data_IF_765813140658
#
_entry.id   IF_765813140658
#
_cell.length_a   1.000
_cell.length_b   1.000
_cell.length_c   1.000
_cell.angle_alpha   90.00
_cell.angle_beta   90.00
_cell.angle_gamma   90.00
#
_symmetry.space_group_name_H-M   'P 1'
#
loop_
_entity.id
_entity.type
_entity.pdbx_description
1 polymer ?
#
# COMPACT_ATOMS: atom_id res chain seq x y z
N UNK A 1 -0.44 14.33 15.76
CA UNK A 1 -0.96 14.80 14.40
C UNK A 1 0.09 15.33 13.66
N UNK A 2 -0.11 15.01 12.05
CA UNK A 2 0.77 15.29 11.67
C UNK A 2 0.66 16.73 11.12
N UNK A 3 1.87 17.89 11.06
CA UNK A 3 1.88 19.29 10.98
C UNK A 3 0.68 19.68 9.90
N UNK A 4 0.28 18.81 8.64
CA UNK A 4 -0.33 18.96 7.84
C UNK A 4 -2.02 19.12 8.15
N UNK A 5 -2.40 17.80 9.29
CA UNK A 5 -3.36 17.40 9.72
C UNK A 5 -3.67 19.28 10.32
N UNK A 6 -2.69 19.57 11.65
CA UNK A 6 -2.66 20.53 12.14
C UNK A 6 -3.03 21.62 11.03
N UNK A 7 -2.68 21.82 10.49
CA UNK A 7 -2.28 23.12 9.56
C UNK A 7 -3.82 23.18 8.58
N UNK A 8 -4.27 21.87 8.47
CA UNK A 8 -5.76 22.22 7.93
C UNK A 8 -7.01 22.40 8.86
N UNK A 9 -7.02 21.83 9.83
CA UNK A 9 -7.58 21.66 11.07
C UNK A 9 -7.56 23.41 11.78
N UNK A 10 -6.53 24.05 12.02
CA UNK A 10 -6.44 25.58 11.84
C UNK A 10 -7.02 26.60 10.61
N UNK A 11 -6.76 25.69 9.38
CA UNK A 11 -7.07 26.86 8.26
C UNK A 11 -9.46 26.89 8.65
N UNK A 12 -9.78 25.66 8.52
CA UNK A 12 -11.20 25.35 8.86
C UNK A 12 -11.42 26.30 9.68
N UNK A 13 -11.41 26.41 11.05
CA UNK A 13 -11.03 27.12 12.10
C UNK A 13 -11.24 28.85 11.90
N UNK A 14 -10.14 29.30 11.20
CA UNK A 14 -10.52 30.77 10.71
C UNK A 14 -11.00 30.55 9.92
N UNK A 15 -12.08 30.00 9.21
CA UNK A 15 -13.27 30.51 8.30
C UNK A 15 -14.25 30.14 9.55
N UNK A 16 -14.48 29.69 10.45
CA UNK A 16 -15.63 29.53 11.09
C UNK A 16 -16.14 28.10 11.40
N UNK A 17 -15.71 27.57 11.07
CA UNK A 17 -15.92 25.98 10.72
C UNK A 17 -15.20 24.85 11.35
N UNK A 18 -15.74 23.33 11.96
CA UNK A 18 -15.08 23.09 12.83
C UNK A 18 -14.13 21.94 11.79
N UNK A 19 -13.83 20.83 12.73
CA UNK A 19 -12.75 19.90 12.06
C UNK A 19 -13.50 19.14 11.66
N UNK A 20 -14.71 18.42 11.35
CA UNK A 20 -15.47 18.02 10.66
C UNK A 20 -15.15 18.34 9.35
N UNK A 21 -15.44 19.75 9.22
CA UNK A 21 -15.45 20.06 7.98
C UNK A 21 -13.92 19.90 6.60
N UNK A 22 -12.78 19.27 7.51
CA UNK A 22 -11.54 18.66 7.21
C UNK A 22 -12.13 17.42 6.38
N UNK A 23 -12.86 16.74 7.07
CA UNK A 23 -13.40 15.33 6.33
C UNK A 23 -14.47 15.24 5.76
N UNK A 24 -15.27 16.57 5.23
CA UNK A 24 -16.28 16.70 4.19
C UNK A 24 -15.56 17.46 3.26
N UNK A 25 -14.28 17.95 3.12
CA UNK A 25 -13.77 18.60 2.58
C UNK A 25 -13.08 17.27 1.72
N UNK A 26 -12.06 16.17 2.29
CA UNK A 26 -11.43 15.21 1.77
C UNK A 26 -12.06 14.70 0.74
N UNK A 27 -13.30 14.73 1.43
CA UNK A 27 -15.03 13.52 0.23
C UNK A 27 -15.28 14.10 -0.22
N UNK A 28 -15.30 15.30 -0.85
CA UNK A 28 -15.98 16.47 -1.68
C UNK A 28 -15.96 16.00 -3.52
N UNK A 29 -14.77 15.24 -3.62
CA UNK A 29 -14.86 14.67 -5.15
C UNK A 29 -15.61 13.60 -5.08
N UNK A 30 -16.16 12.80 -3.97
CA UNK A 30 -16.92 11.67 -4.07
C UNK A 30 -18.25 12.22 -3.62
N UNK A 31 -18.45 13.28 -2.84
CA UNK A 31 -19.83 13.76 -3.08
C UNK A 31 -20.28 14.30 -3.78
N UNK A 32 -19.62 15.42 -4.24
CA UNK A 32 -20.01 16.47 -5.72
C UNK A 32 -19.08 15.74 -7.16
N UNK A 33 -19.27 14.23 -7.44
CA UNK A 33 -18.81 14.00 -8.99
C UNK A 33 -18.87 14.73 -10.06
N UNK A 34 -19.95 16.06 -10.24
CA UNK A 34 -21.02 16.41 -11.18
C UNK A 34 -19.89 18.03 -11.19
N UNK A 35 -19.63 18.24 -10.16
CA UNK A 35 -18.92 19.63 -9.84
C UNK A 35 -17.45 19.51 -10.23
N UNK A 36 -16.80 20.21 -10.99
CA UNK A 36 -15.43 20.17 -12.12
C UNK A 36 -14.37 20.87 -11.12
N UNK A 37 -14.50 21.27 -9.76
CA UNK A 37 -13.66 22.49 -9.32
C UNK A 37 -13.43 21.65 -8.24
N UNK A 38 -13.88 20.41 -7.58
CA UNK A 38 -14.14 19.33 -6.62
C UNK A 38 -13.52 17.93 -7.40
N UNK A 39 -13.87 18.20 -8.51
CA UNK A 39 -13.09 16.93 -9.58
C UNK A 39 -11.94 17.09 -9.71
N UNK A 40 -11.38 18.42 -9.70
CA UNK A 40 -9.87 19.01 -10.09
C UNK A 40 -8.98 18.83 -8.89
N UNK A 41 -9.60 19.28 -7.59
CA UNK A 41 -8.84 19.51 -6.72
C UNK A 41 -8.65 18.02 -5.64
N UNK A 42 -7.45 17.89 -5.51
CA UNK A 42 -6.70 16.93 -4.97
C UNK A 42 -6.57 17.44 -3.58
N UNK A 43 -7.47 17.38 -2.59
CA UNK A 43 -8.14 17.35 -0.69
C UNK A 43 -7.15 15.64 -0.54
N UNK A 44 -5.27 16.72 -0.54
CA UNK A 44 -4.77 15.48 -0.07
C UNK A 44 -4.42 14.39 -0.62
N UNK A 45 -2.84 14.70 -1.17
CA UNK A 45 -2.33 13.41 -2.01
C UNK A 45 -0.78 13.04 -1.03
N UNK A 46 -1.22 12.22 -0.53
CA UNK A 46 0.36 11.63 0.20
C UNK A 46 1.57 10.78 -1.26
N UNK A 47 1.91 11.96 -1.66
CA UNK A 47 2.61 11.71 -3.11
C UNK A 47 3.87 11.37 -2.31
N UNK A 48 3.94 9.81 -2.13
CA UNK A 48 5.32 9.36 -2.62
C UNK A 48 5.63 9.15 -3.74
N UNK A 49 5.68 10.69 -4.83
CA UNK A 49 6.31 10.36 -5.86
C UNK A 49 7.73 10.19 -5.65
N UNK A 50 8.34 9.66 -5.50
CA UNK A 50 10.16 9.32 -5.77
C UNK A 50 9.53 9.25 -7.43
N UNK A 51 9.80 10.26 -8.08
CA UNK A 51 10.13 10.39 -10.07
C UNK A 51 10.68 9.91 -10.31
N UNK A 52 11.25 8.09 -10.26
CA UNK A 52 12.67 7.56 -10.06
C UNK A 52 12.08 7.27 -11.99
N UNK A 53 12.25 7.64 -12.63
CA UNK A 53 12.35 7.72 -14.06
C UNK A 53 12.62 5.97 -14.84
N UNK A 54 11.51 5.98 -15.74
CA UNK A 54 11.44 4.90 -16.80
C UNK A 54 13.59 4.67 -16.79
N UNK A 55 14.10 3.51 -16.80
CA UNK A 55 15.66 2.90 -16.94
C UNK A 55 16.17 3.83 -16.13
N UNK A 56 16.05 3.85 -14.37
CA UNK A 56 17.34 4.19 -13.91
C UNK A 56 17.11 2.94 -12.50
N UNK A 57 18.20 2.43 -11.99
CA UNK A 57 18.82 1.52 -11.12
C UNK A 57 17.51 1.15 -10.27
N UNK A 58 16.49 0.00 -9.66
CA UNK A 58 15.93 0.20 -8.98
C UNK A 58 16.49 -0.08 -7.40
N UNK A 59 15.96 1.15 -6.59
CA UNK A 59 16.88 0.45 -5.18
C UNK A 59 16.69 -0.54 -4.86
N UNK A 60 17.82 -1.09 -4.43
CA UNK A 60 17.89 -2.64 -3.02
C UNK A 60 17.56 -2.12 -2.03
N UNK A 61 15.94 -2.16 -2.07
CA UNK A 61 15.08 -2.70 -0.93
C UNK A 61 15.42 -3.61 0.15
N UNK A 62 15.15 -3.88 1.25
CA UNK A 62 15.29 -4.79 2.53
C UNK A 62 13.78 -5.14 2.52
N UNK A 63 13.48 -6.58 2.64
CA UNK A 63 12.11 -6.83 2.58
C UNK A 63 11.89 -8.21 3.63
N UNK A 64 10.92 -8.19 4.22
CA UNK A 64 10.85 -9.27 4.90
C UNK A 64 9.51 -10.18 4.51
N UNK A 65 9.93 -11.63 4.50
CA UNK A 65 9.37 -12.67 3.86
C UNK A 65 8.25 -12.97 4.20
N UNK A 66 6.90 -13.55 4.06
CA UNK A 66 5.28 -13.79 4.77
C UNK A 66 5.95 -14.84 5.93
N UNK A 67 6.47 -15.61 5.22
CA UNK A 67 6.43 -17.21 5.66
C UNK A 67 8.37 -17.45 5.29
N UNK A 68 8.70 -17.23 6.68
CA UNK A 68 10.24 -17.35 7.15
C UNK A 68 10.72 -18.84 6.79
N UNK A 69 10.10 -19.65 6.30
CA UNK A 69 10.19 -21.28 6.12
C UNK A 69 10.39 -21.64 4.74
N UNK A 70 9.34 -20.80 3.97
CA UNK A 70 9.53 -20.96 2.44
C UNK A 70 11.25 -20.46 1.91
N UNK A 71 11.17 -19.20 2.37
CA UNK A 71 12.21 -18.34 2.02
C UNK A 71 13.78 -18.96 2.78
N UNK A 72 13.23 -19.53 3.78
CA UNK A 72 15.01 -20.38 4.55
C UNK A 72 16.07 -21.58 3.39
N UNK A 73 15.05 -22.16 2.06
CA UNK A 73 15.39 -22.38 1.03
C UNK A 73 15.79 -22.06 0.27
N UNK A 74 15.74 -20.59 0.09
CA UNK A 74 16.22 -19.95 -0.97
C UNK A 74 17.56 -18.87 -0.37
N UNK A 75 17.91 -18.83 1.20
CA UNK A 75 18.68 -17.84 1.01
C UNK A 75 19.85 -18.83 1.98
N UNK A 76 19.77 -19.91 2.29
CA UNK A 76 21.04 -20.64 2.94
C UNK A 76 20.83 -20.57 4.82
N UNK A 77 20.14 -20.93 5.42
CA UNK A 77 20.04 -21.07 7.13
C UNK A 77 21.32 -20.10 7.74
N UNK A 78 20.15 -19.24 8.15
CA UNK A 78 20.78 -18.53 9.42
C UNK A 78 19.84 -18.33 10.22
N UNK A 79 20.22 -19.03 11.80
CA UNK A 79 19.93 -19.48 12.78
C UNK A 79 20.04 -17.75 13.56
N UNK A 80 18.56 -16.79 13.11
CA UNK A 80 18.38 -15.61 14.14
C UNK A 80 16.94 -15.11 14.39
N UNK A 81 16.95 -14.98 15.80
CA UNK A 81 15.66 -14.40 16.47
C UNK A 81 14.90 -13.47 15.54
N UNK A 82 15.79 -12.87 14.93
CA UNK A 82 14.52 -11.58 13.91
C UNK A 82 14.71 -12.36 12.44
N UNK A 83 13.28 -12.23 12.18
CA UNK A 83 12.53 -12.14 10.49
C UNK A 83 14.30 -11.83 9.67
N UNK A 84 14.59 -12.95 8.46
CA UNK A 84 15.37 -12.67 7.35
C UNK A 84 15.13 -11.41 6.87
N UNK A 85 15.93 -10.79 6.93
CA UNK A 85 15.71 -9.51 5.66
C UNK A 85 16.65 -9.84 4.46
N UNK A 86 15.53 -10.07 3.43
CA UNK A 86 16.23 -10.31 2.05
C UNK A 86 16.29 -8.70 0.72
N UNK A 87 16.96 -8.80 0.83
CA UNK A 87 17.41 -7.87 -0.37
C UNK A 87 16.31 -8.13 -1.64
N UNK A 88 15.84 -7.02 -2.17
CA UNK A 88 15.09 -7.33 -3.54
C UNK A 88 15.66 -7.66 -4.99
N UNK A 89 16.85 -7.60 -5.02
CA UNK A 89 17.75 -8.02 -6.13
C UNK A 89 17.89 -9.29 -5.75
N UNK A 90 17.80 -10.11 -4.46
CA UNK A 90 17.88 -11.51 -4.60
C UNK A 90 16.16 -11.95 -5.23
N UNK A 91 15.50 -11.12 -6.16
CA UNK A 91 14.35 -12.00 -6.31
C UNK A 91 14.65 -11.90 -7.84
N UNK A 92 15.26 -11.02 -7.95
CA UNK A 92 15.75 -10.91 -9.97
C UNK A 92 16.54 -12.36 -10.41
N UNK A 93 15.90 -12.34 -10.92
CA UNK A 93 16.60 -14.10 -11.84
C UNK A 93 17.02 -13.25 -13.45
N UNK A 94 18.18 -13.79 -13.52
CA UNK A 94 18.81 -13.59 -15.18
C UNK A 94 17.86 -13.88 -16.07
N UNK A 95 17.44 -12.98 -16.85
CA UNK A 95 17.16 -13.30 -18.24
C UNK A 95 15.37 -13.32 -18.02
N UNK A 96 14.84 -12.93 -16.84
CA UNK A 96 13.21 -12.52 -16.61
C UNK A 96 12.95 -11.20 -15.68
N UNK A 97 12.09 -10.91 -16.53
CA UNK A 97 11.42 -9.60 -15.94
C UNK A 97 10.91 -9.64 -14.30
N UNK A 98 10.96 -9.39 -13.61
CA UNK A 98 10.29 -8.79 -12.55
C UNK A 98 9.01 -8.02 -12.59
N UNK A 99 8.07 -8.22 -12.30
CA UNK A 99 7.18 -7.39 -11.73
C UNK A 99 6.71 -7.71 -10.08
N UNK A 100 6.75 -6.11 -9.65
CA UNK A 100 6.25 -5.73 -8.34
C UNK A 100 5.07 -5.06 -8.49
N UNK A 101 4.28 -5.54 -7.42
CA UNK A 101 3.05 -5.25 -7.02
C UNK A 101 2.90 -4.49 -5.97
N UNK A 102 3.41 -3.24 -5.38
CA UNK A 102 3.14 -2.13 -4.00
C UNK A 102 1.52 -2.75 -3.68
N UNK A 103 0.96 -3.47 -2.56
CA UNK A 103 -0.41 -3.73 -2.17
C UNK A 103 -0.48 -2.89 -0.70
N UNK A 104 -1.70 -2.83 -0.65
CA UNK A 104 -2.32 -2.41 0.69
C UNK A 104 -3.68 -2.38 0.69
N UNK A 105 -3.88 -3.31 1.94
CA UNK A 105 -4.76 -3.74 2.24
C UNK A 105 -5.87 -2.75 2.95
N UNK A 106 -6.11 -1.69 2.87
CA UNK A 106 -6.92 -0.34 3.51
C UNK A 106 -7.10 0.45 1.84
N UNK A 107 -6.18 0.08 0.80
CA UNK A 107 -6.25 0.94 -0.60
C UNK A 107 -7.81 0.30 -1.24
N UNK A 108 -8.44 1.23 -1.28
CA UNK A 108 -10.23 1.19 -2.22
C UNK A 108 -9.69 0.55 -3.28
N UNK A 109 -8.44 0.98 -3.57
CA UNK A 109 -8.46 0.62 -5.35
C UNK A 109 -7.98 -1.13 -5.63
N UNK A 110 -6.87 -1.30 -4.97
CA UNK A 110 -6.46 -3.01 -4.20
C UNK A 110 -7.78 -3.87 -3.85
N UNK A 111 -8.91 -3.10 -3.01
CA UNK A 111 -9.95 -3.95 -2.66
C UNK A 111 -11.17 -3.84 -3.83
N UNK A 112 -10.94 -3.44 -4.62
CA UNK A 112 -11.86 -3.48 -5.65
C UNK A 112 -11.91 -4.76 -6.59
N UNK A 113 -12.64 -5.26 -6.68
CA UNK A 113 -12.38 -6.92 -7.00
C UNK A 113 -11.98 -7.04 -8.58
N UNK A 114 -11.67 -5.69 -9.28
CA UNK A 114 -11.43 -6.03 -10.49
C UNK A 114 -10.25 -6.19 -11.04
N UNK A 115 -8.88 -5.18 -10.07
CA UNK A 115 -7.99 -5.40 -10.41
C UNK A 115 -7.24 -7.05 -9.79
N UNK A 116 -8.12 -8.01 -9.17
CA UNK A 116 -7.89 -9.03 -8.53
C UNK A 116 -8.00 -10.31 -10.24
N UNK A 117 -8.66 -10.07 -10.29
CA UNK A 117 -8.71 -11.18 -12.09
C UNK A 117 -8.16 -10.71 -13.30
N UNK A 118 -7.55 -9.00 -13.15
CA UNK A 118 -6.78 -8.65 -14.12
C UNK A 118 -5.37 -9.17 -14.04
N UNK A 119 -5.41 -9.14 -12.27
CA UNK A 119 -3.96 -10.00 -12.05
C UNK A 119 -3.54 -11.09 -12.30
N UNK A 120 -4.40 -12.10 -11.50
CA UNK A 120 -4.34 -13.54 -12.05
C UNK A 120 -4.53 -13.80 -13.42
N UNK A 121 -5.31 -13.04 -14.67
CA UNK A 121 -5.32 -13.52 -15.71
C UNK A 121 -3.67 -12.89 -16.77
N UNK A 122 -2.96 -12.15 -15.71
CA UNK A 122 -1.68 -11.41 -16.33
C UNK A 122 -0.59 -12.20 -16.04
N UNK A 123 -0.62 -12.94 -14.65
CA UNK A 123 0.33 -13.99 -14.18
C UNK A 123 0.13 -15.45 -14.64
N UNK A 124 -1.67 -15.87 -14.49
CA UNK A 124 -1.88 -17.05 -15.79
C UNK A 124 -0.80 -17.24 -16.79
N UNK A 125 -1.03 -16.08 -17.64
CA UNK A 125 -0.27 -15.92 -19.19
C UNK A 125 1.18 -15.70 -18.77
N UNK A 126 1.69 -15.05 -18.45
CA UNK A 126 2.84 -14.44 -18.13
C UNK A 126 4.07 -15.42 -16.97
N UNK A 127 3.07 -16.12 -16.24
CA UNK A 127 4.25 -16.68 -15.16
C UNK A 127 5.56 -17.77 -15.72
N UNK A 128 5.30 -18.55 -16.67
CA UNK A 128 6.63 -19.06 -17.23
C UNK A 128 7.86 -18.05 -17.56
N UNK A 129 7.63 -16.86 -17.92
CA UNK A 129 8.60 -15.68 -18.22
C UNK A 129 8.92 -14.69 -17.58
N UNK A 130 7.76 -14.15 -16.35
CA UNK A 130 8.23 -13.19 -15.77
C UNK A 130 7.76 -13.54 -14.49
N UNK A 131 8.54 -13.30 -13.31
CA UNK A 131 8.39 -14.05 -12.26
C UNK A 131 7.56 -12.42 -11.26
N UNK A 132 6.66 -12.49 -10.59
CA UNK A 132 5.93 -11.57 -9.42
C UNK A 132 5.73 -11.78 -8.18
N UNK A 133 5.61 -10.69 -7.63
CA UNK A 133 6.10 -10.35 -6.39
C UNK A 133 4.99 -9.34 -6.06
N UNK A 134 4.36 -9.56 -4.56
CA UNK A 134 3.36 -8.65 -4.06
C UNK A 134 4.30 -8.30 -2.97
N UNK A 135 4.38 -6.92 -2.73
CA UNK A 135 5.38 -6.06 -1.52
C UNK A 135 3.63 -5.04 -0.92
N UNK A 136 3.77 -5.91 0.41
CA UNK A 136 2.99 -4.95 1.06
C UNK A 136 3.55 -3.68 2.07
N UNK A 137 2.99 -2.63 1.38
CA UNK A 137 3.47 -1.50 2.15
C UNK A 137 2.97 -0.61 3.58
N UNK A 138 3.30 0.35 3.65
CA UNK A 138 2.29 1.03 4.96
C UNK A 138 0.98 1.37 4.85
N UNK A 139 -0.25 1.02 5.17
CA UNK A 139 -1.38 1.32 5.06
C UNK A 139 -1.77 2.75 4.42
N UNK A 140 -2.53 3.00 3.33
CA UNK A 140 -2.98 4.19 3.18
C UNK A 140 -4.44 4.59 4.02
N UNK A 141 -5.49 3.76 4.48
CA UNK A 141 -6.61 4.39 5.08
C UNK A 141 -6.51 3.63 6.18
N UNK A 142 -5.67 3.79 7.12
CA UNK A 142 -4.98 3.05 8.47
C UNK A 142 -6.65 3.50 9.57
N UNK A 143 -7.44 3.03 9.99
CA UNK A 143 -8.88 3.20 10.58
C UNK A 143 -8.32 4.37 11.65
N UNK A 144 -7.36 3.87 12.49
CA UNK A 144 -6.50 5.02 13.90
C UNK A 144 -6.13 6.07 13.14
N UNK A 145 -5.95 6.24 11.70
CA UNK A 145 -4.93 7.72 11.01
C UNK A 145 -5.97 8.21 10.08
N UNK A 146 -6.39 7.90 8.77
CA UNK A 146 -7.60 7.91 8.21
C UNK A 146 -8.38 7.25 7.58
N UNK A 147 -9.21 6.84 8.49
CA UNK A 147 -10.28 5.77 7.87
C UNK A 147 -11.48 6.20 6.63
N UNK A 148 -11.38 5.33 5.41
CA UNK A 148 -12.50 5.33 4.72
C UNK A 148 -13.82 4.19 4.98
N UNK A 149 -14.46 5.15 5.71
CA UNK A 149 -15.69 4.42 6.28
C UNK A 149 -15.57 3.29 6.95
N UNK A 150 -16.47 2.46 6.80
CA UNK A 150 -17.15 1.07 7.36
C UNK A 150 -16.05 -0.08 6.20
N UNK A 151 -15.37 0.09 5.71
CA UNK A 151 -14.91 -0.98 4.56
C UNK A 151 -14.06 -1.93 5.16
N UNK A 152 -13.16 -1.22 5.52
CA UNK A 152 -11.79 -2.32 6.36
C UNK A 152 -11.10 -1.27 7.96
N UNK A 153 -11.65 -2.33 8.64
CA UNK A 153 -11.22 -1.88 10.06
C UNK A 153 -9.67 -2.44 10.13
N UNK A 154 -8.49 -1.79 9.69
CA UNK A 154 -6.92 -2.31 10.31
C UNK A 154 -6.21 -0.42 10.70
N UNK A 155 -5.93 -0.63 11.74
CA UNK A 155 -5.14 -0.07 11.99
C UNK A 155 -3.85 0.20 11.50
N UNK A 156 -3.26 1.54 11.57
CA UNK A 156 -1.43 1.73 11.37
C UNK A 156 -0.53 0.77 11.95
N UNK A 157 0.30 0.19 11.36
CA UNK A 157 1.38 -1.28 11.16
C UNK A 157 2.27 -0.39 12.67
N UNK A 158 2.10 -0.13 13.47
CA UNK A 158 3.37 0.12 14.68
C UNK A 158 4.69 -0.80 14.76
N UNK A 159 3.91 -2.84 14.72
CA UNK A 159 5.28 -3.22 14.27
C UNK A 159 5.00 -3.77 13.10
N UNK A 160 6.11 -4.58 12.69
CA UNK A 160 6.34 -5.64 11.55
C UNK A 160 5.42 -6.69 11.96
N UNK A 161 5.07 -7.25 13.17
CA UNK A 161 3.97 -8.25 13.75
C UNK A 161 2.16 -7.77 13.45
N UNK A 162 2.03 -7.06 13.15
CA UNK A 162 1.16 -5.99 13.23
C UNK A 162 0.84 -5.93 11.06
N UNK A 163 1.85 -5.65 10.74
CA UNK A 163 1.86 -5.84 8.89
C UNK A 163 1.73 -7.36 8.87
N UNK A 164 2.64 -7.98 9.26
CA UNK A 164 2.26 -9.72 8.63
C UNK A 164 1.07 -10.38 9.08
N UNK A 165 0.47 -9.31 10.53
CA UNK A 165 -1.17 -10.21 10.76
C UNK A 165 -2.12 -9.56 9.51
N UNK A 166 -1.91 -8.10 9.42
CA UNK A 166 -2.59 -7.97 8.00
C UNK A 166 -2.72 -8.49 6.75
N UNK A 167 -0.80 -8.83 6.31
CA UNK A 167 -1.19 -9.53 5.49
C UNK A 167 -1.95 -11.03 5.44
N UNK A 168 -1.93 -11.44 6.71
CA UNK A 168 -2.16 -13.18 6.84
C UNK A 168 -3.44 -12.85 6.80
N UNK A 169 -4.29 -12.00 7.37
CA UNK A 169 -5.77 -11.90 7.22
C UNK A 169 -6.58 -11.66 5.96
N UNK A 170 -5.46 -11.01 5.33
CA UNK A 170 -6.35 -10.61 3.72
C UNK A 170 -6.42 -11.76 3.00
N UNK A 171 -5.19 -12.76 2.80
CA UNK A 171 -4.81 -14.17 2.28
C UNK A 171 -6.01 -14.82 2.99
N UNK A 172 -6.66 -15.01 3.95
CA UNK A 172 -7.38 -15.97 4.47
C UNK A 172 -8.98 -15.63 3.84
N UNK A 173 -8.98 -14.20 3.79
CA UNK A 173 -10.40 -13.65 2.78
C UNK A 173 -10.61 -13.93 1.52
N UNK A 174 -9.28 -14.20 0.80
CA UNK A 174 -9.14 -14.26 -0.51
C UNK A 174 -8.34 -15.26 -1.29
N UNK A 175 -7.64 -15.85 -0.53
CA UNK A 175 -8.04 -17.98 -0.54
C UNK A 175 -9.03 -18.58 -0.73
#
# INVERSE_FOLDING_TARGET
MDVTDEMQNELVREFGYSDEAVQLLRRSPQLYPDDPEFRTIQVYVRKNIANIGIGIQVPDCPLVPLEPLIFTAIIGNTNTTSPPLVPLRSLCKSGRPLVLLSGLYTCPYQHISYISRMLDYIYIRYKSQVDFYMIQIREAHASDVWPIGNIVNVKEHRTLSDRLAAVRNWLKKHS
#
